data_IF_057184134184
#
_entry.id   IF_057184134184
#
_cell.length_a   1.000
_cell.length_b   1.000
_cell.length_c   1.000
_cell.angle_alpha   90.00
_cell.angle_beta   90.00
_cell.angle_gamma   90.00
#
_symmetry.space_group_name_H-M   'P 1'
#
loop_
_entity.id
_entity.type
_entity.pdbx_description
1 polymer ?
#
# COMPACT_ATOMS: atom_id res chain seq x y z
N UNK A 1 29.27 10.81 -35.70
CA UNK A 1 27.94 10.10 -36.07
C UNK A 1 27.38 9.16 -34.95
N UNK A 2 28.32 8.82 -34.20
CA UNK A 2 28.25 7.54 -32.99
C UNK A 2 27.83 8.40 -31.66
N UNK A 3 28.78 9.49 -31.67
CA UNK A 3 28.74 10.67 -30.40
C UNK A 3 27.38 11.08 -30.11
N UNK A 4 26.97 11.65 -31.18
CA UNK A 4 25.59 13.14 -31.31
C UNK A 4 24.04 11.29 -31.40
N UNK A 5 23.94 10.43 -32.25
CA UNK A 5 23.25 9.77 -31.42
C UNK A 5 23.58 8.81 -29.97
N UNK A 6 24.34 8.60 -29.33
CA UNK A 6 24.60 8.40 -27.84
C UNK A 6 24.29 9.48 -27.21
N UNK A 7 24.73 10.84 -27.14
CA UNK A 7 23.74 11.94 -26.98
C UNK A 7 22.57 12.10 -26.74
N UNK A 8 21.95 11.72 -28.06
CA UNK A 8 20.63 11.51 -28.25
C UNK A 8 19.50 10.50 -27.08
N UNK A 9 20.32 9.82 -27.51
CA UNK A 9 20.04 8.59 -26.76
C UNK A 9 19.55 8.79 -25.27
N UNK A 10 20.86 9.39 -24.69
CA UNK A 10 21.17 9.74 -23.22
C UNK A 10 20.28 11.30 -23.02
N UNK A 11 19.48 11.78 -23.65
CA UNK A 11 18.36 12.86 -23.67
C UNK A 11 17.48 12.28 -23.89
N UNK A 12 17.48 11.33 -24.75
CA UNK A 12 15.89 10.93 -24.55
C UNK A 12 15.46 9.69 -23.33
N UNK A 13 16.45 9.39 -22.56
CA UNK A 13 16.82 8.65 -21.56
C UNK A 13 16.47 9.77 -20.42
N UNK A 14 17.34 10.64 -20.53
CA UNK A 14 17.23 11.69 -19.77
C UNK A 14 15.56 12.82 -19.64
N UNK A 15 15.24 13.16 -20.58
CA UNK A 15 13.78 13.49 -20.89
C UNK A 15 12.59 12.59 -20.57
N UNK A 16 12.85 11.23 -20.53
CA UNK A 16 11.87 10.13 -20.55
C UNK A 16 12.39 9.69 -19.12
N UNK A 17 13.29 9.84 -17.94
CA UNK A 17 12.99 9.93 -16.53
C UNK A 17 12.49 11.00 -16.33
N UNK A 18 12.33 12.21 -16.56
CA UNK A 18 10.94 13.04 -16.11
C UNK A 18 10.26 12.88 -16.20
N UNK A 19 9.43 12.55 -17.33
CA UNK A 19 8.22 12.10 -17.80
C UNK A 19 8.17 10.99 -17.26
N UNK A 20 7.26 10.54 -16.82
CA UNK A 20 7.05 9.29 -15.69
C UNK A 20 5.83 8.89 -16.18
N UNK A 21 5.32 8.76 -17.13
CA UNK A 21 3.89 8.35 -18.15
C UNK A 21 2.97 7.47 -17.66
N UNK A 22 3.44 6.73 -17.05
CA UNK A 22 2.96 5.21 -16.54
C UNK A 22 2.13 5.57 -15.22
N UNK A 23 2.52 6.34 -14.30
CA UNK A 23 2.76 7.13 -12.75
C UNK A 23 1.61 8.23 -12.91
N UNK A 24 1.93 9.09 -14.35
CA UNK A 24 0.68 9.91 -14.61
C UNK A 24 -0.79 9.18 -14.71
N UNK A 25 -0.78 8.25 -15.75
CA UNK A 25 -1.63 7.66 -16.17
C UNK A 25 -2.38 6.63 -15.16
N UNK A 26 -1.77 6.23 -14.15
CA UNK A 26 -2.29 5.52 -12.87
C UNK A 26 -2.97 7.06 -11.69
N UNK A 27 -2.01 8.41 -12.03
CA UNK A 27 -2.88 9.43 -11.07
C UNK A 27 -4.18 9.92 -11.69
N UNK A 28 -4.33 9.77 -13.05
CA UNK A 28 -4.94 10.36 -14.51
C UNK A 28 -6.28 9.20 -14.02
N UNK A 29 -6.56 8.19 -13.72
CA UNK A 29 -7.15 6.89 -14.14
C UNK A 29 -7.54 6.41 -15.52
N UNK A 30 -6.51 6.61 -16.20
CA UNK A 30 -6.47 6.53 -17.52
C UNK A 30 -5.60 4.47 -17.85
N UNK A 31 -6.73 4.25 -17.06
CA UNK A 31 -6.20 2.82 -17.39
C UNK A 31 -5.98 2.16 -18.84
N UNK A 32 -6.44 2.67 -19.52
CA UNK A 32 -6.36 2.25 -21.25
C UNK A 32 -4.97 2.64 -21.68
N UNK A 33 -4.70 3.97 -21.61
CA UNK A 33 -3.16 4.35 -21.59
C UNK A 33 -1.97 3.66 -20.50
N UNK A 34 -2.19 3.34 -19.11
CA UNK A 34 -1.37 2.68 -18.22
C UNK A 34 -0.87 1.05 -19.16
N UNK A 35 -2.62 0.52 -19.59
CA UNK A 35 -1.99 -0.78 -20.42
C UNK A 35 -1.27 -0.97 -21.45
N UNK A 36 -1.83 0.39 -22.16
CA UNK A 36 -0.63 0.46 -23.40
C UNK A 36 1.02 0.86 -23.19
N UNK A 37 0.98 1.46 -22.54
CA UNK A 37 2.91 2.04 -21.80
C UNK A 37 3.10 0.70 -21.34
N UNK A 38 2.17 -0.06 -20.45
CA UNK A 38 2.93 -1.46 -20.18
C UNK A 38 2.97 -2.72 -21.08
N UNK A 39 2.45 -2.57 -21.72
CA UNK A 39 2.62 -2.92 -23.06
C UNK A 39 3.70 -3.17 -24.37
N UNK A 40 4.26 -2.13 -24.35
CA UNK A 40 5.10 -1.03 -24.99
C UNK A 40 6.54 -1.20 -24.12
N UNK A 41 6.61 -1.95 -23.49
CA UNK A 41 7.72 -2.50 -22.30
C UNK A 41 7.96 -1.66 -21.72
N UNK A 42 7.30 -0.81 -20.43
CA UNK A 42 7.37 0.16 -19.42
C UNK A 42 7.68 -0.61 -18.24
N UNK A 43 8.37 -0.70 -17.43
CA UNK A 43 8.52 -1.57 -16.30
C UNK A 43 7.80 -1.02 -15.38
N UNK A 44 7.05 -1.97 -14.80
CA UNK A 44 5.77 -2.45 -14.40
C UNK A 44 6.38 -1.55 -12.68
N UNK A 45 7.61 -2.61 -12.44
CA UNK A 45 8.23 -2.43 -10.87
C UNK A 45 8.87 -0.94 -10.78
N UNK A 46 9.03 -0.41 -11.98
CA UNK A 46 10.00 1.18 -11.92
C UNK A 46 9.16 2.22 -10.28
N UNK A 47 10.20 3.00 -10.12
CA UNK A 47 10.16 3.81 -8.79
C UNK A 47 10.06 5.29 -9.13
N UNK A 48 9.45 6.09 -8.73
CA UNK A 48 9.04 7.55 -9.05
C UNK A 48 9.69 7.94 -8.05
N UNK A 49 9.81 9.58 -7.90
CA UNK A 49 10.44 10.37 -7.41
C UNK A 49 10.75 10.06 -5.82
N UNK A 50 9.30 9.41 -5.70
CA UNK A 50 9.26 8.79 -4.05
C UNK A 50 9.29 7.97 -3.66
N UNK A 51 10.04 7.13 -4.87
CA UNK A 51 10.42 5.50 -4.24
C UNK A 51 9.07 4.29 -4.39
N UNK A 52 7.72 5.05 -4.88
CA UNK A 52 6.77 4.20 -4.92
C UNK A 52 6.68 3.69 -6.30
N UNK A 53 6.10 2.25 -6.15
CA UNK A 53 5.91 1.55 -7.75
C UNK A 53 4.43 2.40 -8.11
N UNK A 54 4.51 1.69 -9.36
CA UNK A 54 2.40 1.94 -9.94
C UNK A 54 1.22 0.98 -9.23
N UNK A 55 1.87 0.29 -8.39
CA UNK A 55 1.41 -0.75 -7.75
C UNK A 55 0.87 0.43 -6.33
N UNK A 56 1.79 0.65 -5.67
CA UNK A 56 1.95 1.45 -4.55
C UNK A 56 0.91 2.72 -5.30
N UNK A 57 0.76 3.41 -5.87
CA UNK A 57 0.10 4.67 -6.17
C UNK A 57 -1.47 4.09 -6.68
N UNK A 58 -1.92 3.22 -7.41
CA UNK A 58 -3.08 3.02 -7.61
C UNK A 58 -4.23 2.24 -6.44
N UNK A 59 -3.24 1.80 -5.62
CA UNK A 59 -3.87 1.69 -4.18
C UNK A 59 -4.24 3.05 -3.46
N UNK A 60 -3.73 4.52 -3.52
CA UNK A 60 -4.43 5.71 -3.19
C UNK A 60 -5.12 6.06 -3.66
N UNK A 61 -5.75 6.03 -4.87
CA UNK A 61 -6.81 6.77 -6.04
C UNK A 61 -7.95 5.72 -5.72
N UNK A 62 -8.08 4.42 -5.11
CA UNK A 62 -9.23 3.76 -5.00
C UNK A 62 -9.89 3.24 -6.29
N UNK A 63 -9.21 2.22 -7.12
CA UNK A 63 -9.49 1.87 -8.31
C UNK A 63 -10.39 0.44 -7.44
N UNK A 64 -11.38 0.27 -8.16
CA UNK A 64 -12.12 -0.92 -7.93
C UNK A 64 -11.12 -2.55 -8.24
N UNK A 65 -9.94 -2.38 -7.79
CA UNK A 65 -9.08 -3.41 -7.88
C UNK A 65 -8.40 -3.95 -8.99
N UNK A 66 -9.47 -3.76 -10.33
CA UNK A 66 -8.87 -3.83 -11.94
C UNK A 66 -7.51 -3.52 -12.01
N UNK A 67 -7.30 -2.28 -11.56
CA UNK A 67 -5.87 -2.03 -12.65
C UNK A 67 -4.99 -2.76 -11.40
N UNK A 68 -5.12 -2.97 -10.43
CA UNK A 68 -4.25 -3.51 -9.24
C UNK A 68 -4.20 -5.10 -10.10
N UNK A 69 -5.17 -5.51 -9.82
CA UNK A 69 -5.42 -7.02 -10.65
C UNK A 69 -4.79 -7.23 -11.64
N UNK A 70 -4.67 -6.21 -13.00
CA UNK A 70 -4.20 -6.20 -13.69
C UNK A 70 -1.98 -6.37 -13.75
N UNK A 71 -1.83 -5.36 -12.59
CA UNK A 71 -0.93 -5.17 -12.33
C UNK A 71 0.00 -5.87 -11.74
N UNK A 72 -0.58 -6.93 -10.96
CA UNK A 72 -0.38 -7.96 -10.07
C UNK A 72 -0.16 -9.27 -11.03
N UNK A 73 -0.95 -9.72 -11.97
CA UNK A 73 -1.49 -10.60 -13.10
C UNK A 73 0.02 -10.35 -14.48
N UNK A 74 0.88 -9.38 -13.77
CA UNK A 74 1.70 -8.84 -15.17
C UNK A 74 2.87 -8.22 -14.58
N UNK A 75 3.45 -9.21 -13.45
CA UNK A 75 4.31 -9.31 -12.53
C UNK A 75 4.89 -8.16 -11.64
N UNK A 76 3.57 -6.73 -11.38
CA UNK A 76 4.10 -6.23 -9.87
C UNK A 76 4.24 -7.13 -8.91
N UNK A 77 5.28 -6.97 -8.21
CA UNK A 77 6.00 -7.27 -6.82
C UNK A 77 5.08 -6.69 -5.90
N UNK A 78 4.43 -7.24 -4.96
CA UNK A 78 3.53 -6.60 -4.05
C UNK A 78 4.23 -6.27 -2.68
N UNK A 79 5.45 -6.82 -2.56
CA UNK A 79 5.94 -6.86 -1.45
C UNK A 79 7.35 -5.76 -1.83
N UNK A 80 7.70 -5.70 -3.27
CA UNK A 80 9.00 -4.63 -3.20
C UNK A 80 8.83 -3.48 -2.85
N UNK A 81 9.81 -3.33 -1.57
CA UNK A 81 9.89 -1.99 -0.76
C UNK A 81 11.00 -1.28 -1.85
N UNK A 82 10.63 0.39 -1.81
CA UNK A 82 11.31 0.92 -2.02
C UNK A 82 10.85 2.74 -1.81
N UNK A 83 10.01 2.70 -0.94
CA UNK A 83 9.72 3.90 -0.69
C UNK A 83 10.52 4.14 0.70
N UNK A 84 10.78 5.76 0.70
CA UNK A 84 11.81 6.11 1.51
C UNK A 84 11.54 5.55 3.28
N UNK A 85 10.32 5.18 3.21
CA UNK A 85 10.00 4.33 4.69
C UNK A 85 10.20 2.75 4.53
N UNK A 86 10.85 2.51 3.83
CA UNK A 86 10.35 0.73 3.62
C UNK A 86 8.76 0.06 3.63
N UNK A 87 7.87 1.02 2.96
CA UNK A 87 6.59 0.51 3.12
C UNK A 87 5.92 -0.20 1.82
N UNK A 88 5.62 -1.58 2.13
CA UNK A 88 4.55 -2.61 1.02
C UNK A 88 3.37 -2.18 0.44
N UNK A 89 3.36 -2.34 -0.44
CA UNK A 89 1.76 -2.36 -0.73
C UNK A 89 0.68 -2.42 -0.08
N UNK A 90 1.09 -3.47 0.74
CA UNK A 90 -0.15 -4.12 1.62
C UNK A 90 -0.01 -3.12 2.94
N UNK A 91 0.91 -2.82 3.12
CA UNK A 91 1.11 -1.51 4.33
C UNK A 91 0.58 0.11 3.60
N UNK A 92 0.42 0.20 2.73
CA UNK A 92 -0.12 1.21 2.53
C UNK A 92 -1.91 1.20 1.74
N UNK A 93 -1.85 -0.17 1.62
CA UNK A 93 -3.42 -0.39 1.47
C UNK A 93 -4.15 -0.31 3.00
N UNK A 94 -3.69 -0.88 3.95
CA UNK A 94 -3.52 -0.95 5.13
C UNK A 94 -4.37 0.75 5.90
N UNK A 95 -3.35 1.16 5.58
CA UNK A 95 -3.74 2.70 6.16
C UNK A 95 -4.60 3.58 5.37
N UNK A 96 -4.68 2.81 3.96
CA UNK A 96 -5.73 4.02 3.02
C UNK A 96 -6.88 3.12 2.88
N UNK A 97 -7.32 4.12 1.62
CA UNK A 97 -8.72 3.29 0.86
C UNK A 97 -8.82 1.83 0.63
N UNK A 98 -7.83 0.96 0.37
CA UNK A 98 -7.17 -0.22 0.04
C UNK A 98 -7.98 -1.40 1.30
N UNK A 99 -9.28 -1.31 1.54
CA UNK A 99 -10.19 -2.39 1.94
C UNK A 99 -9.93 -3.58 1.96
N UNK A 100 -10.87 -3.89 2.58
CA UNK A 100 -10.15 -5.92 2.56
C UNK A 100 -10.39 -6.55 0.99
N UNK A 101 -10.99 -6.02 0.00
CA UNK A 101 -10.62 -6.62 -1.39
C UNK A 101 -9.30 -6.41 -1.42
N UNK A 102 -9.10 -5.08 -1.65
CA UNK A 102 -7.81 -4.88 -1.97
C UNK A 102 -6.32 -5.89 -1.40
N UNK A 103 -6.57 -5.61 -0.23
CA UNK A 103 -5.61 -6.32 0.75
C UNK A 103 -5.74 -7.83 0.34
N UNK A 104 -6.96 -8.58 0.56
CA UNK A 104 -7.13 -10.02 -0.11
C UNK A 104 -6.37 -10.29 -1.25
N UNK A 105 -7.07 -9.64 -2.76
CA UNK A 105 -6.37 -9.20 -3.12
C UNK A 105 -4.47 -9.46 -3.54
N UNK A 106 -3.98 -8.98 -2.79
CA UNK A 106 -2.14 -8.72 -2.14
C UNK A 106 -1.86 -9.62 -1.73
N UNK A 107 -2.74 -10.50 -0.81
CA UNK A 107 -2.28 -11.35 -0.16
C UNK A 107 -2.46 -12.59 -1.15
N UNK A 108 -3.36 -13.25 -2.10
CA UNK A 108 -3.76 -13.87 -3.03
C UNK A 108 -2.25 -14.01 -4.06
N UNK A 109 -1.48 -12.89 -4.66
CA UNK A 109 -0.37 -12.68 -5.51
C UNK A 109 0.85 -12.73 -3.98
N UNK A 110 0.83 -13.01 -3.19
CA UNK A 110 1.88 -13.20 -2.29
C UNK A 110 2.64 -12.50 -1.76
N UNK A 111 1.86 -11.54 -1.21
CA UNK A 111 2.10 -10.14 -0.55
C UNK A 111 2.30 -10.76 1.03
N UNK A 112 3.79 -10.59 1.55
CA UNK A 112 3.77 -10.82 3.08
C UNK A 112 2.71 -9.95 3.94
N UNK A 113 2.77 -10.77 5.11
CA UNK A 113 1.67 -10.14 5.65
C UNK A 113 2.08 -9.47 7.23
N UNK A 114 3.24 -9.90 7.25
CA UNK A 114 4.17 -9.95 8.45
C UNK A 114 5.06 -8.60 7.79
N UNK A 115 5.14 -7.90 6.44
CA UNK A 115 6.01 -7.54 6.29
C UNK A 115 5.88 -6.16 7.42
N UNK A 116 7.09 -5.65 7.19
CA UNK A 116 7.65 -4.05 8.30
C UNK A 116 7.89 -3.30 7.50
N UNK A 117 7.97 -1.71 7.96
CA UNK A 117 8.67 -0.65 7.51
C UNK A 117 10.00 -0.44 8.29
N UNK A 118 10.47 0.47 7.62
CA UNK A 118 12.41 0.66 8.05
C UNK A 118 11.99 0.52 10.01
N UNK A 119 10.84 1.56 10.33
CA UNK A 119 10.77 1.68 11.77
C UNK A 119 9.93 0.48 12.55
N UNK A 120 9.87 -1.10 11.87
CA UNK A 120 8.98 -2.25 12.32
C UNK A 120 7.63 -1.95 12.06
N UNK A 121 6.60 -1.11 11.45
CA UNK A 121 5.62 -1.11 11.25
C UNK A 121 4.62 -1.98 10.70
N UNK A 122 3.79 -2.70 10.88
CA UNK A 122 3.34 -3.84 9.82
C UNK A 122 1.82 -3.23 9.86
N UNK A 123 1.06 -3.58 8.50
CA UNK A 123 -0.13 -3.23 8.04
C UNK A 123 -1.20 -3.40 8.92
N UNK A 124 -1.19 -4.73 10.18
CA UNK A 124 -1.94 -4.72 11.37
C UNK A 124 -1.88 -3.59 12.33
N UNK A 125 -1.01 -2.78 12.45
CA UNK A 125 -0.80 -1.51 13.25
C UNK A 125 -1.42 -0.26 12.19
N UNK A 126 -1.28 -0.54 11.23
CA UNK A 126 -1.75 1.13 10.56
C UNK A 126 -3.66 0.92 10.29
N UNK A 127 -3.80 -0.74 9.65
CA UNK A 127 -5.33 -1.36 10.33
C UNK A 127 -5.86 -0.53 11.40
N UNK A 128 -5.19 -0.60 13.06
CA UNK A 128 -5.59 -0.84 14.22
C UNK A 128 -5.23 0.97 14.28
N UNK A 129 -4.39 1.52 13.98
CA UNK A 129 -4.67 3.24 13.57
C UNK A 129 -5.58 3.86 13.21
N UNK A 130 -5.61 3.41 11.96
CA UNK A 130 -7.02 4.13 11.24
C UNK A 130 -8.62 3.12 12.22
N UNK A 131 -8.38 2.66 12.92
CA UNK A 131 -9.87 2.41 13.61
C UNK A 131 -10.60 0.51 12.15
N UNK A 132 -10.08 -0.25 11.46
CA UNK A 132 -10.84 -0.68 10.53
C UNK A 132 -11.18 -1.66 11.07
N UNK A 133 -11.88 -2.00 12.08
CA UNK A 133 -11.72 -3.25 12.78
C UNK A 133 -12.37 -4.39 12.05
N UNK A 134 -12.97 -4.50 11.11
CA UNK A 134 -13.33 -6.10 9.70
C UNK A 134 -11.71 -5.59 9.25
N UNK A 135 -10.84 -5.28 8.77
CA UNK A 135 -9.89 -5.35 8.20
C UNK A 135 -8.77 -5.86 9.43
N UNK A 136 -9.14 -5.39 10.84
CA UNK A 136 -7.72 -5.79 11.71
C UNK A 136 -7.90 -7.34 11.96
N UNK A 137 -9.81 -7.68 11.78
CA UNK A 137 -10.14 -8.88 12.06
C UNK A 137 -9.85 -10.07 10.85
N UNK A 138 -9.82 -9.27 9.68
CA UNK A 138 -9.33 -10.10 8.62
C UNK A 138 -7.80 -9.73 8.32
N UNK A 139 -6.85 -9.14 8.99
CA UNK A 139 -5.69 -9.46 8.52
C UNK A 139 -4.92 -10.61 9.93
N UNK A 140 -5.73 -10.58 11.43
CA UNK A 140 -5.30 -11.33 12.05
C UNK A 140 -5.90 -12.80 11.76
N UNK A 141 -6.81 -13.15 11.52
CA UNK A 141 -7.53 -14.39 10.94
C UNK A 141 -6.75 -15.02 9.80
N UNK A 142 -5.91 -13.90 8.47
CA UNK A 142 -5.10 -14.82 7.86
C UNK A 142 -3.43 -14.39 8.11
N UNK A 143 -3.23 -14.36 9.57
CA UNK A 143 -1.57 -14.51 10.08
C UNK A 143 -0.68 -13.40 10.69
N UNK A 144 -1.51 -12.05 10.47
CA UNK A 144 -1.00 -11.04 11.38
C UNK A 144 -0.25 -11.25 12.81
N UNK A 145 0.60 -10.95 13.00
CA UNK A 145 1.24 -11.08 14.49
C UNK A 145 0.67 -9.85 15.16
N UNK A 146 -0.23 -10.29 15.87
CA UNK A 146 -0.71 -9.17 16.90
C UNK A 146 0.57 -8.40 18.01
N UNK A 147 0.70 -9.66 18.40
CA UNK A 147 1.94 -9.00 19.42
C UNK A 147 3.50 -8.86 18.96
N UNK A 148 3.31 -8.43 17.19
CA UNK A 148 4.42 -7.56 16.80
C UNK A 148 5.08 -6.25 17.14
N UNK A 149 6.17 -6.00 17.52
CA UNK A 149 6.70 -4.55 17.61
C UNK A 149 7.53 -3.32 17.04
N UNK A 150 6.73 -2.13 16.93
CA UNK A 150 7.58 -1.48 16.03
C UNK A 150 8.80 -1.03 16.70
N UNK A 151 10.30 -0.13 16.46
CA UNK A 151 10.99 0.06 16.88
C UNK A 151 11.09 0.61 18.47
N UNK A 152 10.33 1.29 18.45
CA UNK A 152 9.67 1.71 19.99
C UNK A 152 8.82 1.21 20.79
N UNK A 153 8.85 -0.34 20.56
CA UNK A 153 8.17 -1.13 21.62
C UNK A 153 6.88 -1.27 21.24
N UNK A 154 6.04 -0.51 20.25
CA UNK A 154 4.41 -0.27 20.51
C UNK A 154 3.93 -1.66 19.28
N UNK A 155 2.81 -1.75 19.85
CA UNK A 155 1.74 -2.88 19.29
C UNK A 155 1.12 -2.57 18.21
N UNK A 156 0.31 -3.15 17.97
CA UNK A 156 -1.42 -2.70 16.77
C UNK A 156 -2.15 -2.58 18.30
N UNK A 157 -2.55 -3.12 19.23
CA UNK A 157 -3.39 -2.18 19.84
C UNK A 157 -2.69 -1.27 20.45
N UNK A 158 -1.52 -0.81 20.88
CA UNK A 158 -0.57 0.63 21.44
C UNK A 158 -1.07 1.88 20.10
N UNK A 159 -1.11 1.07 18.72
CA UNK A 159 -1.79 2.53 17.63
C UNK A 159 -3.09 2.52 18.07
N UNK A 160 -3.85 2.02 17.94
CA UNK A 160 -5.14 1.78 17.93
C UNK A 160 -5.75 2.58 19.98
N UNK A 161 -4.82 2.42 20.52
CA UNK A 161 -5.26 3.55 21.55
C UNK A 161 -5.15 4.87 21.56
N UNK A 162 -4.12 4.86 20.61
CA UNK A 162 -3.25 6.18 20.33
C UNK A 162 -3.87 6.81 18.91
N UNK A 163 -5.08 5.92 18.70
CA UNK A 163 -5.55 6.78 17.05
C UNK A 163 -6.82 7.66 18.09
N UNK A 164 -6.44 9.15 17.17
CA UNK A 164 -7.21 10.07 17.15
C UNK A 164 -8.20 10.32 15.51
N UNK A 165 -9.54 9.62 16.09
CA UNK A 165 -10.79 10.35 14.59
C UNK A 165 -10.54 11.69 14.60
N UNK A 166 -9.81 12.13 13.54
CA UNK A 166 -10.25 13.48 13.05
C UNK A 166 -11.42 13.55 12.11
N UNK A 167 -12.03 14.69 12.24
CA UNK A 167 -12.92 15.50 11.38
C UNK A 167 -12.99 14.75 9.82
N UNK A 168 -11.68 14.75 9.38
CA UNK A 168 -10.91 15.04 7.82
C UNK A 168 -10.20 13.23 7.94
N UNK A 169 -10.76 12.29 8.44
CA UNK A 169 -10.74 10.70 8.86
C UNK A 169 -12.09 10.46 8.22
N UNK A 170 -13.16 11.14 9.56
CA UNK A 170 -14.50 11.14 9.38
C UNK A 170 -15.37 11.38 7.74
N UNK A 171 -14.77 12.22 7.27
CA UNK A 171 -15.38 12.90 6.41
C UNK A 171 -14.70 11.82 4.91
N UNK A 172 -13.27 11.58 5.17
CA UNK A 172 -13.14 10.63 4.01
C UNK A 172 -13.38 9.48 3.78
N UNK A 173 -13.59 8.78 5.30
CA UNK A 173 -14.03 7.33 5.39
C UNK A 173 -15.41 7.19 6.22
N UNK A 174 -16.55 7.37 6.00
CA UNK A 174 -18.05 7.19 7.16
C UNK A 174 -17.82 6.55 8.01
N UNK A 175 -18.63 6.90 9.59
CA UNK A 175 -18.30 6.79 10.67
C UNK A 175 -18.54 5.60 11.08
N UNK A 176 -19.57 5.19 10.05
CA UNK A 176 -20.01 3.82 10.64
C UNK A 176 -18.71 2.71 9.95
N UNK A 177 -17.53 2.85 9.10
CA UNK A 177 -16.37 2.07 8.99
C UNK A 177 -15.27 2.35 10.40
N UNK A 178 -15.60 2.99 11.11
CA UNK A 178 -14.52 3.62 12.10
C UNK A 178 -14.71 3.13 14.11
N UNK A 179 -14.50 2.18 13.47
CA UNK A 179 -14.78 1.30 15.27
C UNK A 179 -13.33 1.21 16.22
N UNK A 180 -13.04 2.23 16.49
CA UNK A 180 -12.15 1.93 17.60
C UNK A 180 -12.55 1.33 19.03
N UNK A 181 -13.36 1.11 19.56
CA UNK A 181 -13.63 0.04 20.38
C UNK A 181 -13.87 -1.27 20.01
N UNK A 182 -14.27 -1.86 19.07
CA UNK A 182 -14.25 -3.23 17.81
C UNK A 182 -12.79 -3.63 18.02
N UNK A 183 -12.16 -2.17 17.65
CA UNK A 183 -10.53 -2.45 17.07
C UNK A 183 -9.67 -2.86 18.13
N UNK A 184 -10.05 -1.92 19.11
CA UNK A 184 -9.51 -2.30 20.37
C UNK A 184 -10.02 -3.95 21.09
N UNK A 185 -11.32 -4.05 21.37
CA UNK A 185 -11.84 -5.64 21.75
C UNK A 185 -11.08 -6.52 21.16
N UNK A 186 -10.93 -6.39 19.58
CA UNK A 186 -10.14 -7.74 18.70
C UNK A 186 -9.07 -7.46 18.99
N UNK A 187 -8.30 -6.79 19.32
CA UNK A 187 -7.03 -7.29 19.44
C UNK A 187 -6.48 -7.19 20.99
N UNK A 188 -7.37 -7.15 22.05
CA UNK A 188 -7.26 -7.55 23.29
C UNK A 188 -7.40 -9.05 23.12
N UNK A 189 -8.49 -9.89 22.79
CA UNK A 189 -8.63 -11.27 22.10
C UNK A 189 -7.78 -11.81 21.31
N UNK A 190 -6.62 -11.28 20.42
CA UNK A 190 -5.86 -11.66 20.14
C UNK A 190 -4.53 -11.64 20.35
N UNK A 191 -4.48 -11.06 21.69
CA UNK A 191 -3.32 -10.88 22.28
C UNK A 191 -3.69 -12.10 24.00
N UNK A 192 -4.29 -12.65 23.78
CA UNK A 192 -4.62 -13.01 25.11
C UNK A 192 -5.19 -12.22 26.15
N UNK A 193 -5.41 -10.89 26.23
CA UNK A 193 -5.26 -10.03 27.48
C UNK A 193 -7.04 -9.94 27.23
N UNK A 194 -7.39 -10.33 28.49
CA UNK A 194 -8.86 -10.41 28.28
C UNK A 194 -9.28 -8.77 28.26
N UNK A 195 -9.81 -8.49 28.29
CA UNK A 195 -10.77 -6.90 28.74
C UNK A 195 -10.85 -6.60 30.00
#
# INVERSE_FOLDING_TARGET
MKKIQLLLLLLFLYIGAYSQPLFSAIAEKDTVKAVELLKSGENINLLNSYGSTVLMQSCRYGYDTVMEKFLLQHGANPDNPRSPKGRTTLIIASAYYGGIPMVRLLLQYGADINAVTNDGVTALMMAAQSAKSDLVAYLLEHGAIAAAKDAQGKTALDYANKAQVDEYTIKSMPESKVDKAATIAILLKATGNKP
#
